data_IF_646146929813
#
_entry.id   IF_646146929813
#
_cell.length_a   1.000
_cell.length_b   1.000
_cell.length_c   1.000
_cell.angle_alpha   90.00
_cell.angle_beta   90.00
_cell.angle_gamma   90.00
#
_symmetry.space_group_name_H-M   'P 1'
#
loop_
_entity.id
_entity.type
_entity.pdbx_description
1 polymer ?
#
# COMPACT_ATOMS: atom_id res chain seq x y z
N UNK A 1 63.45 26.47 -6.81
CA UNK A 1 62.75 26.31 -5.33
C UNK A 1 61.61 27.39 -5.27
N UNK A 2 60.74 28.01 -6.52
CA UNK A 2 59.54 28.80 -6.26
C UNK A 2 58.57 28.23 -7.15
N UNK A 3 58.77 26.89 -7.91
CA UNK A 3 57.51 26.40 -8.55
C UNK A 3 57.45 24.96 -7.98
N UNK A 4 57.72 24.65 -6.79
CA UNK A 4 57.41 23.62 -6.09
C UNK A 4 56.18 23.74 -5.30
N UNK A 5 56.15 25.35 -4.51
CA UNK A 5 54.99 25.40 -3.78
C UNK A 5 53.35 25.96 -4.18
N UNK A 6 53.61 26.02 -5.65
CA UNK A 6 52.17 26.47 -6.30
C UNK A 6 51.51 24.92 -6.35
N UNK A 7 52.33 24.13 -6.90
CA UNK A 7 51.22 22.33 -7.10
C UNK A 7 50.86 21.96 -5.80
N UNK A 8 51.51 22.37 -4.28
CA UNK A 8 50.99 21.68 -3.04
C UNK A 8 49.81 22.11 -3.06
N UNK A 9 49.24 23.78 -3.00
CA UNK A 9 48.45 24.46 -2.54
C UNK A 9 47.26 24.10 -3.70
N UNK A 10 47.09 23.58 -4.56
CA UNK A 10 46.08 23.41 -5.57
C UNK A 10 45.58 21.76 -5.62
N UNK A 11 46.08 20.78 -4.79
CA UNK A 11 46.00 19.66 -4.25
C UNK A 11 45.47 19.37 -2.92
N UNK A 12 45.13 20.39 -2.04
CA UNK A 12 44.65 20.56 -1.16
C UNK A 12 42.88 20.92 -0.72
N UNK A 13 42.93 21.68 -2.15
CA UNK A 13 41.36 22.16 -2.38
C UNK A 13 40.52 21.88 -3.47
N UNK A 14 41.22 20.29 -3.64
CA UNK A 14 40.09 19.47 -3.90
C UNK A 14 39.67 18.19 -2.73
N UNK A 15 39.65 18.50 -1.78
CA UNK A 15 38.98 17.71 -1.13
C UNK A 15 37.58 18.47 -1.08
N UNK A 16 36.80 18.57 -2.09
CA UNK A 16 35.56 18.03 -2.41
C UNK A 16 35.02 17.63 -0.77
N UNK A 17 34.18 18.17 0.00
CA UNK A 17 33.29 17.33 0.91
C UNK A 17 32.44 16.72 0.22
N UNK A 18 32.90 15.40 0.01
CA UNK A 18 31.86 14.16 0.14
C UNK A 18 30.90 14.43 1.29
N UNK A 19 30.02 15.14 0.94
CA UNK A 19 28.96 15.19 2.05
C UNK A 19 28.71 13.55 1.35
N UNK A 20 28.63 12.89 2.74
CA UNK A 20 28.21 11.27 2.52
C UNK A 20 26.74 11.44 1.77
N UNK A 21 26.41 10.85 0.69
CA UNK A 21 25.14 11.07 0.48
C UNK A 21 24.59 10.45 1.25
N UNK A 22 23.50 11.08 1.70
CA UNK A 22 22.39 10.27 3.06
C UNK A 22 21.87 9.25 2.22
N UNK A 23 21.42 7.99 2.68
CA UNK A 23 20.88 7.03 1.65
C UNK A 23 19.20 7.44 2.12
N UNK A 24 18.51 7.24 1.32
CA UNK A 24 16.95 7.67 1.38
C UNK A 24 16.67 6.07 0.84
N UNK A 25 16.10 5.49 1.54
CA UNK A 25 15.46 4.38 1.49
C UNK A 25 14.23 4.33 0.56
N UNK A 26 13.44 4.19 -0.49
CA UNK A 26 12.23 4.11 -1.25
C UNK A 26 11.59 2.91 -1.08
N UNK A 27 10.21 2.89 -1.15
CA UNK A 27 9.22 2.09 -1.43
C UNK A 27 9.44 0.89 -2.84
N UNK A 28 9.30 -0.28 -2.76
CA UNK A 28 9.11 -1.04 -3.55
C UNK A 28 8.49 -0.82 -4.61
N UNK A 29 8.12 -1.17 -5.75
CA UNK A 29 7.06 -1.04 -6.93
C UNK A 29 5.89 -1.40 -6.19
N UNK A 30 5.08 -1.17 -6.55
CA UNK A 30 3.54 -1.67 -6.41
C UNK A 30 3.47 -2.85 -7.52
N UNK A 31 2.82 -4.35 -7.20
CA UNK A 31 2.68 -5.05 -7.89
C UNK A 31 1.62 -4.97 -8.89
N UNK A 32 0.89 -3.67 -8.49
CA UNK A 32 -0.46 -3.68 -9.54
C UNK A 32 0.16 -2.06 -10.29
N UNK A 33 -0.82 -2.09 -11.84
CA UNK A 33 0.29 -1.42 -12.46
C UNK A 33 -1.52 -1.03 -13.00
N UNK A 34 -2.17 0.54 -12.17
CA UNK A 34 -4.00 0.84 -12.60
C UNK A 34 -4.15 1.18 -13.93
N UNK A 35 -2.74 1.82 -15.02
CA UNK A 35 -3.25 1.85 -15.94
C UNK A 35 -3.48 0.51 -17.34
N UNK A 36 -2.78 -0.72 -15.96
CA UNK A 36 -3.27 -2.31 -16.74
C UNK A 36 -3.74 -2.71 -16.37
N UNK A 37 -5.26 -3.03 -16.47
CA UNK A 37 -5.68 -4.30 -15.23
C UNK A 37 -5.83 -5.55 -15.79
N UNK A 38 -5.18 -6.07 -16.80
CA UNK A 38 -5.65 -7.51 -17.33
C UNK A 38 -5.03 -8.66 -16.47
N UNK A 39 -5.80 -9.03 -15.96
CA UNK A 39 -5.67 -10.46 -15.30
C UNK A 39 -5.19 -10.48 -13.81
N UNK A 40 -5.79 -9.33 -13.32
CA UNK A 40 -5.18 -8.57 -12.18
C UNK A 40 -6.48 -9.03 -10.93
N UNK A 41 -5.73 -9.71 -9.76
CA UNK A 41 -6.47 -8.85 -8.79
C UNK A 41 -5.74 -8.06 -7.83
N UNK A 42 -6.49 -7.29 -7.35
CA UNK A 42 -5.92 -6.19 -6.00
C UNK A 42 -7.30 -6.31 -5.12
N UNK A 43 -6.52 -5.24 -3.42
CA UNK A 43 -7.20 -5.23 -2.45
C UNK A 43 -7.96 -3.75 -3.21
N UNK A 44 -9.36 -3.75 -2.06
CA UNK A 44 -10.10 -2.47 -3.15
C UNK A 44 -11.23 -2.13 -2.02
N UNK A 45 -11.29 -0.53 -2.93
CA UNK A 45 -13.26 0.10 -1.90
C UNK A 45 -13.43 0.29 -3.03
N UNK A 46 -14.83 -0.52 -3.16
CA UNK A 46 -15.89 -0.06 -4.51
C UNK A 46 -17.09 1.13 -3.66
N UNK A 47 -16.29 1.91 -4.59
CA UNK A 47 -17.08 3.59 -4.45
C UNK A 47 -17.95 3.75 -5.05
N UNK A 48 -18.12 3.45 -6.45
CA UNK A 48 -19.55 3.79 -6.88
C UNK A 48 -20.02 2.86 -8.36
N UNK A 49 -21.25 2.60 -8.36
CA UNK A 49 -21.57 2.43 -9.95
C UNK A 49 -22.59 3.80 -10.63
N UNK A 50 -22.13 3.65 -11.83
CA UNK A 50 -22.70 4.52 -12.89
C UNK A 50 -22.70 4.23 -13.82
N UNK A 51 -23.29 4.69 -14.96
CA UNK A 51 -23.34 4.38 -16.29
C UNK A 51 -22.86 3.37 -16.92
N UNK A 52 -22.99 1.82 -16.19
CA UNK A 52 -22.42 1.01 -16.50
C UNK A 52 -20.60 0.61 -15.99
N UNK A 53 -20.44 1.77 -15.01
CA UNK A 53 -19.22 1.11 -14.74
C UNK A 53 -18.83 1.31 -13.30
N UNK A 54 -17.87 0.91 -12.73
CA UNK A 54 -17.59 1.09 -11.20
C UNK A 54 -17.02 1.83 -10.70
N UNK A 55 -16.41 2.35 -9.89
CA UNK A 55 -15.66 3.50 -9.76
C UNK A 55 -14.78 2.81 -8.34
N UNK A 56 -13.50 2.24 -8.60
CA UNK A 56 -12.66 1.35 -7.53
C UNK A 56 -11.44 2.50 -7.23
N UNK A 57 -11.21 2.36 -5.53
CA UNK A 57 -9.52 2.16 -5.63
C UNK A 57 -9.08 1.26 -4.93
N UNK A 58 -8.11 1.40 -5.81
CA UNK A 58 -7.19 0.38 -5.70
C UNK A 58 -6.10 0.43 -4.45
N UNK A 59 -5.71 -0.60 -3.56
CA UNK A 59 -5.17 -0.24 -2.79
C UNK A 59 -3.98 -1.28 -2.68
N UNK A 60 -2.56 -0.66 -2.19
CA UNK A 60 -1.48 -1.59 -2.15
C UNK A 60 -0.61 -1.52 -0.79
N UNK A 61 0.09 -2.47 -0.24
CA UNK A 61 1.09 -1.67 1.06
C UNK A 61 2.55 -1.09 -0.07
N UNK A 62 2.55 -0.26 1.19
CA UNK A 62 4.04 0.42 0.57
C UNK A 62 5.27 -0.57 1.57
N UNK A 63 5.59 -1.28 0.56
CA UNK A 63 6.70 -2.11 0.80
C UNK A 63 8.56 -2.14 0.73
N UNK A 64 8.61 -2.60 1.03
CA UNK A 64 10.54 -1.94 1.38
C UNK A 64 11.19 -3.16 1.42
N UNK A 65 12.49 -3.22 0.81
CA UNK A 65 13.73 -4.26 0.88
C UNK A 65 14.08 -4.02 2.43
N UNK A 66 14.06 -5.71 2.63
CA UNK A 66 14.59 -6.00 3.61
C UNK A 66 16.26 -5.68 3.93
N UNK A 67 17.35 -5.93 2.93
CA UNK A 67 17.89 -5.58 3.15
C UNK A 67 18.63 -3.92 3.24
N UNK A 68 17.38 -3.24 2.61
CA UNK A 68 17.64 -1.90 2.62
C UNK A 68 16.96 -1.09 4.10
N UNK A 69 16.02 -1.53 4.69
CA UNK A 69 15.29 -1.53 6.27
C UNK A 69 16.38 -1.86 6.74
N UNK A 70 17.17 -2.93 7.22
CA UNK A 70 18.13 -3.63 7.96
C UNK A 70 19.58 -2.77 8.01
N UNK A 71 19.88 -2.26 6.90
CA UNK A 71 21.11 -1.41 6.51
C UNK A 71 20.93 0.37 7.51
N UNK A 72 19.45 0.39 7.66
CA UNK A 72 19.25 2.03 7.84
C UNK A 72 20.14 2.20 9.38
N UNK A 73 20.34 3.32 9.38
CA UNK A 73 20.66 3.92 10.44
C UNK A 73 20.34 5.61 10.78
N UNK A 74 20.83 6.43 12.21
CA UNK A 74 20.65 7.81 12.50
C UNK A 74 20.90 8.24 11.34
N UNK A 75 20.64 9.61 10.50
CA UNK A 75 21.30 10.36 9.42
C UNK A 75 20.34 9.72 8.26
N UNK A 76 20.17 8.98 7.93
CA UNK A 76 19.19 8.37 6.35
C UNK A 76 17.87 8.52 6.27
N UNK A 77 17.15 8.43 5.64
CA UNK A 77 15.78 8.54 5.64
C UNK A 77 15.39 7.44 4.73
N UNK A 78 13.94 7.51 5.07
CA UNK A 78 13.35 6.72 4.09
C UNK A 78 11.72 7.50 3.81
N UNK A 79 11.59 7.12 2.60
CA UNK A 79 10.38 7.83 1.25
C UNK A 79 9.20 7.29 1.95
N UNK A 80 7.95 7.82 2.61
CA UNK A 80 7.21 7.20 2.89
C UNK A 80 5.91 7.57 2.91
N UNK A 81 4.53 7.09 2.65
CA UNK A 81 3.23 8.21 1.98
C UNK A 81 3.53 9.37 1.93
N UNK A 82 3.93 9.52 0.60
CA UNK A 82 4.18 10.64 -0.37
C UNK A 82 5.05 11.98 0.61
N UNK A 83 6.44 11.37 1.33
CA UNK A 83 6.81 12.53 2.10
C UNK A 83 8.34 11.53 2.87
N UNK A 84 9.55 12.47 2.96
CA UNK A 84 10.66 12.06 3.21
C UNK A 84 10.77 12.30 4.57
N UNK A 85 11.03 10.69 5.64
CA UNK A 85 10.90 11.05 6.90
C UNK A 85 13.15 10.96 7.05
N UNK A 86 13.27 11.57 8.12
CA UNK A 86 14.70 11.71 8.43
C UNK A 86 14.82 10.91 10.07
N UNK A 87 15.75 9.62 9.52
CA UNK A 87 15.82 8.89 10.95
C UNK A 87 16.64 9.41 11.61
N UNK A 88 16.07 9.62 12.69
CA UNK A 88 16.85 9.96 14.47
C UNK A 88 17.14 8.74 15.28
N UNK A 89 16.31 7.81 15.21
CA UNK A 89 16.32 6.62 16.17
C UNK A 89 15.81 5.77 15.34
N UNK A 90 16.64 4.01 15.68
CA UNK A 90 15.51 3.05 15.27
C UNK A 90 15.41 2.12 16.55
N UNK A 91 14.70 1.63 16.67
CA UNK A 91 14.36 0.91 17.50
C UNK A 91 13.52 -0.55 16.79
N UNK A 92 13.97 -1.58 17.59
CA UNK A 92 13.49 -2.86 16.94
C UNK A 92 12.49 -3.32 18.91
N UNK A 93 11.18 -3.87 18.25
CA UNK A 93 10.36 -4.23 19.37
C UNK A 93 9.91 -5.43 18.72
N UNK A 94 9.43 -6.54 19.57
CA UNK A 94 8.98 -7.89 19.17
C UNK A 94 7.67 -7.51 17.90
N UNK A 95 8.34 -7.66 16.34
CA UNK A 95 7.75 -8.18 15.49
C UNK A 95 7.62 -6.78 14.67
N UNK A 96 8.29 -6.14 14.74
CA UNK A 96 8.40 -4.43 14.63
C UNK A 96 9.84 -3.74 14.13
N UNK A 97 9.85 -2.86 13.70
CA UNK A 97 11.04 -1.66 13.34
C UNK A 97 10.41 -0.65 13.69
N UNK A 98 10.37 0.35 14.24
CA UNK A 98 10.03 1.73 15.27
C UNK A 98 11.18 2.27 14.38
N UNK A 99 10.85 3.57 13.59
CA UNK A 99 12.18 4.72 13.38
C UNK A 99 10.97 6.02 13.87
N UNK A 100 12.00 6.53 14.85
CA UNK A 100 11.67 7.91 15.55
C UNK A 100 10.62 7.73 16.60
N UNK A 101 10.81 6.72 17.03
CA UNK A 101 9.81 6.51 18.64
C UNK A 101 9.28 7.94 19.03
N UNK A 102 8.26 8.00 19.46
CA UNK A 102 7.91 8.83 20.16
C UNK A 102 7.42 10.20 19.68
N UNK A 103 7.94 10.49 18.51
CA UNK A 103 7.83 11.71 17.37
C UNK A 103 6.95 11.47 16.32
N UNK A 104 6.45 12.80 16.15
CA UNK A 104 5.08 13.13 14.89
C UNK A 104 5.75 12.20 13.70
N UNK A 105 6.79 12.06 13.47
CA UNK A 105 6.93 11.26 12.40
C UNK A 105 7.98 10.06 12.34
N UNK A 106 7.07 9.81 13.82
CA UNK A 106 7.06 7.86 13.85
C UNK A 106 7.02 7.44 12.58
N UNK A 107 7.49 6.16 11.83
CA UNK A 107 7.16 5.59 11.21
C UNK A 107 7.49 3.55 11.91
N UNK A 108 6.23 2.85 11.71
CA UNK A 108 6.36 1.46 11.87
C UNK A 108 6.35 0.45 10.82
N UNK A 109 7.37 -0.24 10.90
CA UNK A 109 7.57 -1.40 10.09
C UNK A 109 7.56 -2.79 10.41
N UNK A 110 6.38 -3.75 9.58
CA UNK A 110 6.38 -4.58 10.40
C UNK A 110 6.94 -5.63 9.14
N UNK A 111 7.33 -7.21 9.51
CA UNK A 111 7.70 -7.85 8.49
C UNK A 111 6.49 -9.17 7.95
N UNK A 112 6.42 -8.58 6.60
CA UNK A 112 5.29 -9.26 5.92
C UNK A 112 5.50 -10.75 5.78
N UNK A 113 4.22 -11.86 5.80
CA UNK A 113 4.64 -12.63 5.18
C UNK A 113 5.23 -12.83 3.83
N UNK A 114 5.11 -11.72 3.09
CA UNK A 114 5.92 -11.87 1.88
C UNK A 114 7.89 -11.57 2.05
N UNK A 115 8.02 -11.50 3.29
CA UNK A 115 9.14 -11.19 3.87
C UNK A 115 9.80 -9.61 3.55
N UNK A 116 8.68 -8.82 2.97
CA UNK A 116 9.23 -7.60 3.05
C UNK A 116 8.89 -6.35 4.23
N UNK A 117 9.16 -5.60 4.63
CA UNK A 117 8.53 -4.58 5.64
C UNK A 117 8.08 -3.47 4.94
N UNK A 118 6.39 -3.84 5.42
CA UNK A 118 4.96 -3.09 5.44
C UNK A 118 5.07 -2.03 6.31
N UNK A 119 4.76 -0.86 5.79
CA UNK A 119 4.48 0.30 6.59
C UNK A 119 2.93 0.30 7.70
N UNK A 120 3.02 0.33 8.55
CA UNK A 120 1.79 0.29 9.27
C UNK A 120 1.38 1.50 9.87
N UNK A 121 -0.02 1.82 10.29
CA UNK A 121 -0.31 3.13 10.63
C UNK A 121 -0.50 2.43 12.35
N UNK A 122 -0.80 3.73 12.69
CA UNK A 122 -1.61 3.38 14.33
C UNK A 122 -2.60 2.43 14.53
N UNK A 123 -3.53 2.17 13.40
CA UNK A 123 -4.66 1.49 13.77
C UNK A 123 -4.48 -0.06 12.86
N UNK A 124 -2.76 -0.32 12.82
CA UNK A 124 -2.60 -1.29 12.16
C UNK A 124 -2.67 -1.98 10.84
N UNK A 125 -2.91 -0.47 10.10
CA UNK A 125 -3.29 -0.57 8.40
C UNK A 125 -2.19 -0.49 7.93
N UNK A 126 -1.79 -1.35 6.57
CA UNK A 126 -1.15 -1.41 5.61
C UNK A 126 -1.39 -1.35 4.54
N UNK A 127 -2.07 -0.52 4.03
CA UNK A 127 -2.90 -0.59 2.48
C UNK A 127 -2.83 1.34 2.74
N UNK A 128 -2.32 1.39 1.64
CA UNK A 128 -2.74 2.49 1.12
C UNK A 128 -3.24 2.77 -0.29
N UNK A 129 -3.88 4.21 -0.62
CA UNK A 129 -4.76 4.06 -1.97
C UNK A 129 -3.63 4.42 -2.96
N UNK A 130 -3.34 3.27 -3.73
CA UNK A 130 -2.99 3.70 -5.07
C UNK A 130 -3.48 4.68 -6.46
N UNK A 131 -4.38 4.18 -6.38
CA UNK A 131 -5.68 4.99 -7.47
C UNK A 131 -6.97 4.57 -7.32
N UNK A 132 -7.66 5.60 -8.13
CA UNK A 132 -8.99 5.16 -8.03
C UNK A 132 -9.15 5.48 -9.86
N UNK A 133 -9.91 3.97 -9.94
CA UNK A 133 -10.06 3.78 -11.43
C UNK A 133 -11.69 3.36 -11.84
N UNK A 134 -12.13 4.24 -13.21
CA UNK A 134 -13.31 3.86 -13.43
C UNK A 134 -13.75 2.63 -14.26
N UNK A 135 -13.89 1.62 -14.38
CA UNK A 135 -14.04 0.22 -15.12
C UNK A 135 -15.21 -0.48 -15.46
N UNK A 136 -15.74 -0.39 -16.87
CA UNK A 136 -17.09 -1.49 -17.12
C UNK A 136 -16.95 -2.77 -16.59
N UNK A 137 -18.44 -2.75 -16.13
CA UNK A 137 -18.47 -4.64 -15.64
C UNK A 137 -18.22 -5.25 -16.85
N UNK A 138 -18.03 -6.37 -16.71
CA UNK A 138 -17.74 -7.71 -17.39
C UNK A 138 -19.40 -8.15 -17.38
N UNK A 139 -20.13 -8.62 -18.50
CA UNK A 139 -21.25 -9.47 -18.88
C UNK A 139 -21.55 -10.39 -17.61
N UNK A 140 -20.48 -11.08 -16.99
CA UNK A 140 -20.28 -12.31 -15.92
C UNK A 140 -20.14 -11.67 -14.60
N UNK A 141 -20.11 -10.19 -14.21
CA UNK A 141 -19.64 -9.55 -12.73
C UNK A 141 -20.36 -10.91 -11.98
N UNK A 142 -19.57 -11.42 -11.31
CA UNK A 142 -20.01 -12.35 -9.79
C UNK A 142 -19.47 -11.31 -8.51
N UNK A 143 -20.75 -11.15 -7.82
CA UNK A 143 -20.30 -10.69 -6.37
C UNK A 143 -20.73 -11.61 -5.28
N UNK A 144 -19.00 -12.13 -4.51
CA UNK A 144 -18.93 -13.22 -3.88
C UNK A 144 -19.11 -12.30 -2.23
N UNK A 145 -20.21 -12.84 -1.70
CA UNK A 145 -20.29 -11.99 -0.14
C UNK A 145 -19.96 -13.09 0.98
N UNK A 146 -18.91 -12.73 1.75
CA UNK A 146 -18.21 -13.66 2.93
C UNK A 146 -19.63 -13.34 4.25
N UNK A 147 -20.37 -12.44 4.22
CA UNK A 147 -20.83 -12.20 5.14
C UNK A 147 -22.31 -12.20 4.99
N UNK A 148 -22.90 -12.77 6.27
CA UNK A 148 -24.43 -13.37 6.27
C UNK A 148 -25.35 -12.11 6.66
N UNK A 149 -26.40 -12.13 5.44
CA UNK A 149 -27.17 -10.71 5.83
C UNK A 149 -28.13 -10.51 6.81
N UNK A 150 -28.34 -11.76 7.31
CA UNK A 150 -29.11 -11.60 8.47
C UNK A 150 -28.70 -11.27 10.08
N UNK A 151 -27.24 -11.89 10.10
CA UNK A 151 -26.54 -11.59 11.37
C UNK A 151 -25.16 -10.85 11.64
N UNK A 152 -24.70 -10.55 10.33
CA UNK A 152 -23.60 -9.99 9.91
C UNK A 152 -22.35 -10.76 10.13
N UNK A 153 -22.02 -11.84 10.63
CA UNK A 153 -21.13 -12.28 10.39
C UNK A 153 -20.41 -13.60 9.53
N UNK A 154 -19.77 -14.02 9.62
CA UNK A 154 -19.09 -14.93 8.48
C UNK A 154 -19.40 -16.13 8.10
N UNK A 155 -19.57 -15.68 6.81
CA UNK A 155 -20.14 -17.43 6.07
C UNK A 155 -18.74 -18.39 6.21
N UNK A 156 -19.27 -19.45 5.98
CA UNK A 156 -18.17 -21.25 5.56
C UNK A 156 -18.23 -20.63 4.38
N UNK A 157 -18.96 -20.36 3.16
CA UNK A 157 -18.99 -20.74 2.21
C UNK A 157 -19.62 -19.48 1.67
N UNK A 158 -19.19 -17.79 0.55
CA UNK A 158 -19.49 -16.92 0.35
C UNK A 158 -20.95 -17.27 -0.46
N UNK A 159 -21.92 -16.43 -0.04
CA UNK A 159 -22.97 -16.07 -1.25
C UNK A 159 -22.73 -15.68 -2.03
N UNK A 160 -23.30 -16.16 -3.18
CA UNK A 160 -23.42 -15.64 -4.87
C UNK A 160 -24.23 -14.83 -5.08
N UNK A 161 -24.05 -13.49 -5.52
CA UNK A 161 -25.53 -12.80 -6.26
C UNK A 161 -24.64 -11.98 -7.48
N UNK A 162 -25.72 -11.75 -7.83
CA UNK A 162 -25.75 -10.82 -8.87
C UNK A 162 -25.57 -9.44 -9.06
N UNK A 163 -25.49 -8.93 -10.54
CA UNK A 163 -25.25 -7.50 -10.17
C UNK A 163 -26.26 -6.35 -9.56
N UNK A 164 -27.37 -6.85 -9.43
CA UNK A 164 -28.38 -6.21 -9.47
C UNK A 164 -28.71 -5.78 -7.24
N UNK A 165 -28.31 -7.46 -6.85
CA UNK A 165 -28.20 -7.55 -5.35
C UNK A 165 -27.08 -7.14 -5.21
N UNK A 166 -25.63 -6.88 -5.51
CA UNK A 166 -24.91 -6.33 -5.44
C UNK A 166 -25.13 -4.43 -5.08
N UNK A 167 -25.78 -3.66 -6.45
CA UNK A 167 -26.48 -2.37 -5.95
C UNK A 167 -27.05 -2.63 -4.93
N UNK A 168 -28.00 -3.41 -4.99
CA UNK A 168 -29.05 -2.92 -3.47
C UNK A 168 -27.99 -3.28 -2.10
N UNK A 169 -27.39 -3.76 -2.10
CA UNK A 169 -26.09 -3.85 -1.02
C UNK A 169 -25.38 -2.74 -0.74
N UNK A 170 -24.58 -2.20 -1.77
CA UNK A 170 -23.69 -1.01 -2.14
C UNK A 170 -24.78 0.31 -1.68
N UNK A 171 -26.14 0.36 -1.79
CA UNK A 171 -27.08 1.55 -1.65
C UNK A 171 -27.81 1.23 -0.14
N UNK A 172 -27.63 0.14 -0.09
CA UNK A 172 -27.94 -0.11 2.09
C UNK A 172 -27.35 1.02 2.94
N UNK A 173 -28.23 1.89 3.87
CA UNK A 173 -28.18 2.59 4.38
C UNK A 173 -27.41 2.21 5.69
N UNK A 174 -27.28 0.91 5.94
CA UNK A 174 -26.55 -0.27 7.24
C UNK A 174 -25.85 -0.70 6.99
N UNK A 175 -25.55 -0.58 5.33
CA UNK A 175 -24.04 -1.90 5.36
C UNK A 175 -23.00 -0.99 5.78
N UNK A 176 -22.30 -2.47 6.26
CA UNK A 176 -20.35 -1.92 6.49
C UNK A 176 -19.64 -1.38 5.72
N UNK A 177 -20.05 -2.01 4.37
CA UNK A 177 -19.46 -1.00 3.07
C UNK A 177 -18.44 -1.93 2.46
N UNK A 178 -17.73 -1.32 1.32
CA UNK A 178 -16.75 -2.21 0.33
C UNK A 178 -15.84 -1.10 0.66
N UNK A 179 -14.97 -1.72 1.97
CA UNK A 179 -13.69 -0.84 2.10
C UNK A 179 -12.58 -1.84 2.00
N UNK A 180 -11.18 -1.01 2.47
CA UNK A 180 -10.21 -1.48 2.53
C UNK A 180 -9.31 -2.83 3.09
N UNK A 181 -10.36 -2.92 3.91
CA UNK A 181 -10.31 -3.87 4.65
C UNK A 181 -10.79 -5.39 4.38
N UNK A 182 -11.55 -5.54 3.83
CA UNK A 182 -13.10 -6.59 3.16
C UNK A 182 -13.36 -6.55 2.16
N UNK A 183 -12.77 -6.13 0.88
CA UNK A 183 -13.04 -6.15 -0.43
C UNK A 183 -11.60 -6.54 -1.59
N UNK A 184 -11.71 -8.15 -2.14
CA UNK A 184 -10.92 -7.81 -3.23
C UNK A 184 -11.73 -7.80 -4.46
N UNK A 185 -11.04 -7.54 -5.52
CA UNK A 185 -11.15 -7.03 -7.01
C UNK A 185 -10.57 -7.85 -7.74
N UNK A 186 -11.61 -8.61 -8.52
CA UNK A 186 -10.62 -9.47 -10.12
C UNK A 186 -11.07 -8.45 -11.33
N UNK A 187 -10.24 -8.06 -12.35
CA UNK A 187 -10.48 -7.40 -13.11
C UNK A 187 -9.78 -9.18 -14.45
N UNK A 188 -10.84 -9.24 -15.79
CA UNK A 188 -10.31 -10.45 -16.49
C UNK A 188 -9.35 -9.73 -17.47
N UNK A 189 -9.07 -10.45 -18.46
CA UNK A 189 -8.69 -10.96 -19.22
C UNK A 189 -8.63 -9.25 -20.28
N UNK A 190 -9.60 -8.78 -20.60
CA UNK A 190 -10.18 -7.55 -21.23
C UNK A 190 -9.93 -6.17 -19.56
N UNK A 191 -9.86 -6.51 -18.74
CA UNK A 191 -9.55 -5.53 -18.05
C UNK A 191 -10.89 -4.51 -17.63
N UNK A 192 -11.88 -5.44 -17.44
CA UNK A 192 -13.38 -5.47 -16.98
C UNK A 192 -13.05 -6.09 -15.79
N UNK A 193 -14.01 -5.53 -14.98
CA UNK A 193 -14.18 -5.96 -13.54
C UNK A 193 -15.19 -6.77 -13.76
N UNK A 194 -14.69 -8.13 -13.15
CA UNK A 194 -15.09 -9.34 -13.40
C UNK A 194 -15.46 -10.31 -12.34
N UNK A 195 -14.66 -9.75 -10.83
CA UNK A 195 -15.72 -10.42 -9.71
C UNK A 195 -15.41 -9.18 -8.34
N UNK A 196 -16.28 -9.25 -7.96
CA UNK A 196 -15.87 -8.57 -6.48
C UNK A 196 -16.13 -9.59 -5.15
N UNK A 197 -15.73 -9.56 -4.23
CA UNK A 197 -15.59 -10.04 -3.25
C UNK A 197 -15.30 -9.56 -2.08
N UNK A 198 -16.76 -9.45 -1.55
CA UNK A 198 -16.23 -9.40 0.35
C UNK A 198 -15.79 -10.14 1.19
N UNK A 199 -15.15 -10.23 2.29
CA UNK A 199 -14.84 -10.93 3.07
C UNK A 199 -15.10 -10.45 4.77
N UNK A 200 -15.18 -11.14 5.40
CA UNK A 200 -15.58 -10.97 6.89
C UNK A 200 -14.49 -10.57 7.64
N UNK A 201 -14.94 -9.02 8.55
CA UNK A 201 -13.98 -8.83 9.12
C UNK A 201 -14.02 -8.63 10.50
N UNK A 202 -13.67 -8.98 11.51
CA UNK A 202 -14.53 -9.42 13.08
C UNK A 202 -15.06 -8.04 14.03
N UNK A 203 -13.88 -6.99 13.33
CA UNK A 203 -13.93 -5.99 14.26
C UNK A 203 -14.19 -4.60 12.93
N UNK A 204 -14.55 -4.82 12.06
CA UNK A 204 -16.08 -4.13 11.33
C UNK A 204 -17.37 -4.35 11.97
#
# INVERSE_FOLDING_TARGET
MKRLFVLLFVLVLLAGTASAERTVVTALAAEVNPDHLVSVAADAKVLSYADGKFTIAILVPERYDPEEINALKPGDAIYTEGREVEIRAITEQDGYIVLNPDMEDEVRLFESVDMNYWIMDVNDNTWLELATVTVPASGRLLFLDGINPETGEALLHPAVHDRENLLNLMNAADDPGFAIRNVEVVFDEQGELALIRRFYVPWQ
#
